data_IF_874845368707
#
_entry.id   IF_874845368707
#
_cell.length_a   1.000
_cell.length_b   1.000
_cell.length_c   1.000
_cell.angle_alpha   90.00
_cell.angle_beta   90.00
_cell.angle_gamma   90.00
#
_symmetry.space_group_name_H-M   'P 1'
#
loop_
_entity.id
_entity.type
_entity.pdbx_description
1 polymer ?
#
# COMPACT_ATOMS: atom_id res chain seq x y z
N UNK A 1 30.81 -0.27 3.92
CA UNK A 1 30.17 0.00 3.67
C UNK A 1 29.87 -0.78 3.61
N UNK A 2 29.59 -1.06 3.62
CA UNK A 2 28.72 -1.74 3.52
C UNK A 2 28.28 -2.40 3.81
N UNK A 3 28.39 -2.88 4.10
CA UNK A 3 26.80 -3.58 4.27
C UNK A 3 26.12 -3.63 3.15
N UNK A 4 26.20 -2.72 2.49
CA UNK A 4 25.48 -2.83 1.40
C UNK A 4 25.72 -4.05 0.55
N UNK A 5 26.70 -4.40 0.45
CA UNK A 5 26.57 -5.93 -0.48
C UNK A 5 25.74 -6.83 0.25
N UNK A 6 25.32 -6.93 1.17
CA UNK A 6 24.00 -7.92 0.95
C UNK A 6 22.57 -6.96 1.36
N UNK A 7 22.04 -6.66 0.52
CA UNK A 7 20.92 -6.19 1.11
C UNK A 7 19.71 -7.47 0.51
N UNK A 8 19.66 -7.80 2.25
CA UNK A 8 18.52 -9.06 1.87
C UNK A 8 16.89 -7.75 2.19
N UNK A 9 16.36 -7.95 1.43
CA UNK A 9 15.18 -6.82 1.20
C UNK A 9 14.99 -6.25 -0.04
N UNK A 10 14.06 -5.48 0.10
CA UNK A 10 13.81 -4.57 -1.02
C UNK A 10 15.15 -3.45 -0.94
N UNK A 11 15.81 -2.72 -2.30
CA UNK A 11 16.78 -2.15 -2.39
C UNK A 11 15.86 -0.91 -2.27
N UNK A 12 16.91 0.37 -2.55
CA UNK A 12 16.24 1.94 -2.12
C UNK A 12 15.49 2.55 -3.61
N UNK A 13 15.68 1.76 -4.16
CA UNK A 13 15.08 2.24 -5.70
C UNK A 13 13.24 1.56 -5.35
N UNK A 14 13.48 0.13 -5.01
CA UNK A 14 11.70 -0.23 -4.40
C UNK A 14 11.50 0.60 -3.66
N UNK A 15 12.19 0.69 -2.37
CA UNK A 15 11.40 1.29 -1.04
C UNK A 15 11.04 2.99 -1.67
N UNK A 16 11.71 3.08 -2.87
CA UNK A 16 11.24 4.89 -3.02
C UNK A 16 9.95 4.70 -3.74
N UNK A 17 10.06 3.66 -4.78
CA UNK A 17 8.39 3.10 -5.44
C UNK A 17 7.75 2.93 -5.00
N UNK A 18 7.35 2.11 -3.59
CA UNK A 18 6.48 2.02 -2.80
C UNK A 18 5.99 2.84 -1.94
N UNK A 19 6.79 3.99 -1.78
CA UNK A 19 6.52 5.34 -1.32
C UNK A 19 5.68 6.32 -1.86
N UNK A 20 6.36 6.33 -3.38
CA UNK A 20 5.10 6.91 -4.30
C UNK A 20 4.17 6.52 -4.61
N UNK A 21 4.05 5.07 -4.22
CA UNK A 21 2.38 4.51 -4.43
C UNK A 21 1.91 4.32 -3.50
N UNK A 22 2.11 5.06 -2.55
CA UNK A 22 1.61 5.28 -1.42
C UNK A 22 0.74 6.62 -1.03
N UNK A 23 2.16 7.37 -1.35
CA UNK A 23 1.54 8.81 -1.69
C UNK A 23 0.34 9.17 -3.07
N UNK A 24 0.58 8.78 -3.91
CA UNK A 24 -0.16 8.94 -4.70
C UNK A 24 -1.70 8.05 -4.25
N UNK A 25 -1.73 6.89 -3.44
CA UNK A 25 -2.68 6.42 -3.10
C UNK A 25 -3.62 7.44 -2.15
N UNK A 26 -2.52 7.85 -1.17
CA UNK A 26 -2.95 8.49 -0.13
C UNK A 26 -3.62 9.96 -0.75
N UNK A 27 -3.17 10.52 -1.79
CA UNK A 27 -3.94 11.73 -2.31
C UNK A 27 -5.22 11.70 -3.00
N UNK A 28 -5.92 10.32 -3.24
CA UNK A 28 -7.20 9.77 -4.14
C UNK A 28 -7.70 8.86 -3.24
N UNK A 29 -8.28 8.79 -2.48
CA UNK A 29 -8.47 7.84 -1.75
C UNK A 29 -10.57 7.49 -2.33
N UNK A 30 -10.70 7.94 -3.20
CA UNK A 30 -12.01 8.09 -3.94
C UNK A 30 -12.82 6.73 -4.19
N UNK A 31 -11.76 6.36 -5.33
CA UNK A 31 -12.23 4.96 -6.06
C UNK A 31 -12.25 3.49 -5.08
N UNK A 32 -11.63 3.48 -3.63
CA UNK A 32 -11.57 2.55 -2.76
C UNK A 32 -12.89 2.85 -2.10
N UNK A 33 -13.09 3.69 -1.88
CA UNK A 33 -14.16 4.35 -1.06
C UNK A 33 -15.28 4.14 -1.43
N UNK A 34 -15.93 4.21 -2.59
CA UNK A 34 -17.08 4.15 -3.59
C UNK A 34 -16.87 2.38 -3.94
N UNK A 35 -16.19 1.86 -3.82
CA UNK A 35 -15.90 0.44 -3.89
C UNK A 35 -16.66 -0.30 -2.40
N UNK A 36 -16.34 0.16 -1.61
CA UNK A 36 -16.42 -0.29 -0.01
C UNK A 36 -18.11 -0.13 -0.19
N UNK A 37 -18.50 1.27 -0.29
CA UNK A 37 -19.89 1.72 0.52
C UNK A 37 -20.23 0.30 -0.84
N UNK A 38 -20.34 0.36 -1.81
CA UNK A 38 -21.12 -1.24 -2.90
C UNK A 38 -20.77 -2.58 -2.37
N UNK A 39 -19.67 -2.81 -1.70
CA UNK A 39 -19.30 -4.25 -1.10
C UNK A 39 -19.59 -4.28 0.31
N UNK A 40 -20.38 -3.25 1.05
CA UNK A 40 -20.41 -3.40 2.37
C UNK A 40 -21.63 -2.06 2.84
N UNK A 41 -22.71 -2.80 2.31
CA UNK A 41 -23.21 -0.92 2.48
C UNK A 41 -23.93 -1.31 3.27
N UNK A 42 -24.38 -1.94 4.37
CA UNK A 42 -25.71 -2.45 5.38
C UNK A 42 -24.41 -2.35 6.52
N UNK A 43 -23.21 -2.72 6.92
CA UNK A 43 -23.22 -3.66 7.88
C UNK A 43 -21.37 -3.48 7.77
N UNK A 44 -20.86 -3.93 8.88
CA UNK A 44 -19.36 -3.78 8.76
C UNK A 44 -18.55 -2.44 9.34
N UNK A 45 -17.78 -1.97 9.22
CA UNK A 45 -16.57 -0.54 8.77
C UNK A 45 -16.29 0.03 7.84
N UNK A 46 -17.10 0.52 7.10
CA UNK A 46 -16.71 0.86 5.52
C UNK A 46 -14.88 1.17 5.75
N UNK A 47 -14.91 2.47 6.56
CA UNK A 47 -13.44 2.85 6.57
C UNK A 47 -12.27 1.74 6.79
N UNK A 48 -12.85 1.02 7.59
CA UNK A 48 -11.60 0.10 7.93
C UNK A 48 -11.55 -0.97 6.53
N UNK A 49 -12.42 -1.06 5.46
CA UNK A 49 -12.88 -1.81 4.64
C UNK A 49 -12.30 -1.52 3.40
N UNK A 50 -12.37 0.12 3.03
CA UNK A 50 -11.49 1.02 2.14
C UNK A 50 -10.09 1.04 2.58
N UNK A 51 -10.12 1.19 3.90
CA UNK A 51 -8.54 1.34 3.98
C UNK A 51 -7.86 -0.31 3.42
N UNK A 52 -8.18 -1.28 3.91
CA UNK A 52 -8.21 -2.65 3.41
C UNK A 52 -7.96 -2.66 2.31
N UNK A 53 -9.09 -2.56 1.18
CA UNK A 53 -8.63 -2.33 -0.03
C UNK A 53 -7.77 -1.32 -0.62
N UNK A 54 -7.61 -0.04 -0.06
CA UNK A 54 -6.32 0.47 -0.61
C UNK A 54 -4.95 -0.11 -0.89
N UNK A 55 -4.70 -0.31 0.86
CA UNK A 55 -3.35 -0.50 0.88
C UNK A 55 -3.41 -2.15 0.18
N UNK A 56 -4.15 -2.95 0.17
CA UNK A 56 -4.03 -4.10 -1.00
C UNK A 56 -3.72 -3.43 -2.44
N UNK A 57 -4.76 -2.60 -2.92
CA UNK A 57 -4.28 -2.10 -4.10
C UNK A 57 -2.93 -1.83 -4.39
N UNK A 58 -2.29 -0.60 -3.14
CA UNK A 58 -0.85 -0.45 -3.15
C UNK A 58 0.23 -1.45 -3.33
N UNK A 59 -0.27 -2.38 -2.78
CA UNK A 59 0.80 -3.99 -2.28
C UNK A 59 0.35 -4.42 -3.83
N UNK A 60 -0.66 -4.68 -4.29
CA UNK A 60 -0.80 -5.78 -5.30
C UNK A 60 0.15 -4.93 -6.70
N UNK A 61 -0.18 -3.46 -6.77
CA UNK A 61 0.38 -2.67 -7.81
C UNK A 61 1.88 -2.78 -7.20
N UNK A 62 2.56 -2.31 -6.43
CA UNK A 62 4.45 -2.65 -6.32
C UNK A 62 4.25 -3.99 -6.59
N UNK A 63 3.40 -5.20 -6.62
CA UNK A 63 3.83 -6.51 -6.41
C UNK A 63 4.38 -6.41 -7.50
N UNK A 64 3.28 -6.42 -8.75
CA UNK A 64 3.19 -6.49 -9.90
C UNK A 64 4.42 -5.97 -11.00
N UNK A 65 4.71 -4.94 -10.70
CA UNK A 65 5.63 -3.92 -11.19
C UNK A 65 7.02 -5.02 -10.89
N UNK A 66 7.35 -5.08 -9.38
CA UNK A 66 8.33 -6.20 -9.03
C UNK A 66 8.65 -6.96 -9.67
N UNK A 67 7.21 -7.99 -9.95
CA UNK A 67 7.49 -8.88 -11.00
C UNK A 67 8.37 -8.81 -12.59
N UNK A 68 7.59 -7.60 -12.93
CA UNK A 68 7.97 -7.43 -14.37
C UNK A 68 9.21 -7.01 -14.31
N UNK A 69 9.72 -6.24 -13.47
CA UNK A 69 11.18 -5.96 -13.25
C UNK A 69 12.16 -6.99 -12.95
N UNK A 70 12.06 -7.75 -12.09
CA UNK A 70 12.32 -9.17 -11.76
C UNK A 70 12.63 -10.28 -12.37
N UNK A 71 11.33 -10.26 -12.52
CA UNK A 71 11.18 -11.83 -13.70
C UNK A 71 10.79 -13.02 -12.21
N UNK A 72 10.16 -12.10 -10.97
CA UNK A 72 10.28 -13.36 -10.71
C UNK A 72 9.36 -12.74 -9.56
N UNK A 73 8.55 -13.00 -8.16
CA UNK A 73 7.44 -13.01 -6.75
C UNK A 73 8.71 -12.42 -6.02
N UNK A 74 7.85 -11.10 -4.86
CA UNK A 74 9.54 -11.30 -3.48
C UNK A 74 9.38 -11.91 -2.88
N UNK A 75 10.90 -12.62 -2.23
CA UNK A 75 11.07 -13.26 -1.42
C UNK A 75 10.26 -12.59 -0.35
N UNK A 76 10.78 -13.81 0.53
CA UNK A 76 10.17 -13.86 2.42
C UNK A 76 11.06 -12.70 2.79
N UNK A 77 12.24 -12.27 2.37
CA UNK A 77 12.98 -11.16 3.17
C UNK A 77 12.00 -9.41 2.30
N UNK A 78 12.22 -9.30 1.33
CA UNK A 78 11.35 -8.39 0.61
C UNK A 78 9.92 -8.48 1.30
N UNK A 79 8.84 -9.28 1.05
CA UNK A 79 7.66 -9.30 1.52
C UNK A 79 7.54 -8.47 2.81
N UNK A 80 8.66 -8.79 3.98
CA UNK A 80 8.73 -8.67 5.03
C UNK A 80 9.46 -7.13 5.49
N UNK A 81 10.18 -6.75 4.01
CA UNK A 81 10.13 -4.88 3.55
C UNK A 81 8.53 -4.44 3.56
N UNK A 82 8.47 -5.22 2.35
CA UNK A 82 6.73 -4.34 2.31
C UNK A 82 5.93 -4.30 3.45
N UNK A 83 5.64 -4.98 4.09
CA UNK A 83 4.56 -4.81 5.19
C UNK A 83 5.52 -3.99 5.82
N UNK A 84 6.82 -3.84 6.35
CA UNK A 84 7.03 -2.92 6.98
C UNK A 84 7.14 -1.61 6.77
N UNK A 85 6.91 -1.28 5.44
CA UNK A 85 6.93 -0.10 4.46
C UNK A 85 4.96 0.18 5.39
N UNK A 86 4.11 -0.61 4.60
CA UNK A 86 2.73 -0.35 4.81
C UNK A 86 2.43 -0.26 5.97
N UNK A 87 3.46 -0.63 7.25
CA UNK A 87 2.83 -0.45 8.46
C UNK A 87 3.48 0.76 8.85
N UNK A 88 4.08 1.14 8.63
CA UNK A 88 5.08 3.13 9.25
C UNK A 88 3.69 4.08 8.28
N UNK A 89 3.33 3.79 7.26
CA UNK A 89 2.24 4.54 6.42
C UNK A 89 1.23 4.03 6.74
N UNK A 90 0.58 3.02 7.53
CA UNK A 90 -0.79 3.64 7.65
C UNK A 90 -1.16 4.46 8.48
N UNK A 91 -0.78 5.30 9.57
CA UNK A 91 -1.38 6.32 9.54
C UNK A 91 -1.74 7.33 8.91
N UNK A 92 -0.91 7.55 7.53
CA UNK A 92 -1.34 8.79 6.28
C UNK A 92 -2.43 7.61 5.48
N UNK A 93 -2.39 6.87 5.47
CA UNK A 93 -3.43 6.23 4.31
C UNK A 93 -4.92 6.34 5.09
N UNK A 94 -4.92 6.02 6.49
CA UNK A 94 -5.99 6.35 7.23
C UNK A 94 -6.76 7.59 7.16
N UNK A 95 -5.87 8.56 7.53
CA UNK A 95 -5.81 9.21 7.94
C UNK A 95 -6.86 10.32 6.34
N UNK A 96 -6.16 10.05 5.06
CA UNK A 96 -6.66 9.68 3.53
C UNK A 96 -8.28 9.27 3.54
N UNK A 97 -8.62 8.53 4.25
CA UNK A 97 -10.03 8.28 4.27
C UNK A 97 -10.86 8.92 4.93
N UNK A 98 -10.56 8.72 6.33
CA UNK A 98 -10.55 9.52 7.25
C UNK A 98 -11.49 10.79 6.42
N UNK A 99 -10.54 11.67 5.94
CA UNK A 99 -10.66 12.88 5.77
C UNK A 99 -11.62 12.73 4.61
N UNK A 100 -11.83 11.81 3.69
CA UNK A 100 -12.87 11.73 2.77
C UNK A 100 -14.21 11.13 3.07
N UNK A 101 -14.11 10.78 3.93
CA UNK A 101 -15.27 10.34 4.68
C UNK A 101 -15.69 11.34 5.28
N UNK A 102 -14.95 12.44 5.81
CA UNK A 102 -16.03 13.73 6.50
C UNK A 102 -15.91 14.87 5.65
N UNK A 103 -15.39 15.06 4.49
CA UNK A 103 -16.09 15.72 3.72
C UNK A 103 -17.05 15.74 3.13
N UNK A 104 -17.99 14.48 3.14
CA UNK A 104 -19.26 14.80 3.03
C UNK A 104 -20.72 14.81 3.82
#
# INVERSE_FOLDING_TARGET
MHSDTYIMGLTDSDRKEMESLIKAAARDPKMPIGLARKMVPNQGNIEDFAYGLLSGMVMGNFIAQFQNRNGRHPDKDEIIDILSIMMSEMPRLRMSIMEEFDMR
#
